data_IF_852021479230
#
_entry.id   IF_852021479230
#
_cell.length_a   1.000
_cell.length_b   1.000
_cell.length_c   1.000
_cell.angle_alpha   90.00
_cell.angle_beta   90.00
_cell.angle_gamma   90.00
#
_symmetry.space_group_name_H-M   'P 1'
#
loop_
_entity.id
_entity.type
_entity.pdbx_description
1 polymer ?
#
# COMPACT_ATOMS: atom_id res chain seq x y z
N UNK A 1 11.02 -24.38 -1.32
CA UNK A 1 11.50 -23.16 -1.27
C UNK A 1 11.11 -22.21 -0.47
N UNK A 2 10.83 -22.84 0.90
CA UNK A 2 12.05 -22.77 1.76
C UNK A 2 12.74 -21.20 1.85
N UNK A 3 12.13 -20.38 2.76
CA UNK A 3 12.46 -18.88 2.88
C UNK A 3 13.11 -18.84 4.38
N UNK A 4 13.72 -19.56 5.25
CA UNK A 4 15.06 -19.06 6.11
C UNK A 4 13.82 -17.71 6.51
N UNK A 5 13.46 -17.15 7.39
CA UNK A 5 12.88 -15.73 7.94
C UNK A 5 14.49 -15.28 8.58
N UNK A 6 15.04 -14.32 7.75
CA UNK A 6 16.14 -13.69 8.50
C UNK A 6 15.24 -12.79 9.58
N UNK A 7 16.43 -12.50 10.66
CA UNK A 7 16.16 -11.99 11.67
C UNK A 7 15.15 -10.24 11.90
N UNK A 8 14.08 -10.51 12.64
CA UNK A 8 13.41 -9.53 13.15
C UNK A 8 13.75 -8.19 12.85
N UNK A 9 14.57 -7.80 11.51
CA UNK A 9 14.28 -6.41 11.18
C UNK A 9 14.02 -6.07 9.40
N UNK A 10 13.84 -7.17 8.95
CA UNK A 10 13.65 -7.47 7.28
C UNK A 10 12.56 -8.25 7.03
N UNK A 11 11.73 -9.08 7.43
CA UNK A 11 10.95 -9.70 7.30
C UNK A 11 9.54 -8.87 6.89
N UNK A 12 9.65 -8.04 8.46
CA UNK A 12 8.07 -7.32 8.29
C UNK A 12 8.29 -5.87 7.36
N UNK A 13 9.33 -5.36 6.96
CA UNK A 13 8.98 -4.50 5.81
C UNK A 13 8.88 -5.13 4.60
N UNK A 14 8.65 -6.58 4.37
CA UNK A 14 8.37 -7.53 3.59
C UNK A 14 6.99 -7.89 3.67
N UNK A 15 7.19 -8.22 5.17
CA UNK A 15 5.48 -8.41 5.14
C UNK A 15 4.18 -7.40 4.97
N UNK A 16 4.78 -6.12 5.46
CA UNK A 16 4.16 -4.79 5.17
C UNK A 16 4.11 -4.46 3.90
N UNK A 17 4.99 -4.89 2.91
CA UNK A 17 5.28 -4.57 1.61
C UNK A 17 3.90 -5.17 0.70
N UNK A 18 3.49 -6.77 1.32
CA UNK A 18 2.79 -7.95 0.84
C UNK A 18 1.33 -6.86 1.24
N UNK A 19 1.27 -6.59 2.31
CA UNK A 19 -0.18 -6.14 2.85
C UNK A 19 -0.74 -4.85 2.25
N UNK A 20 0.63 -4.03 1.82
CA UNK A 20 0.03 -2.82 0.79
C UNK A 20 -0.43 -3.28 -0.45
N UNK A 21 0.26 -4.56 -1.46
CA UNK A 21 0.14 -5.27 -2.88
C UNK A 21 -1.66 -5.34 -2.31
N UNK A 22 -1.73 -6.07 -1.39
CA UNK A 22 -3.37 -6.58 -1.47
C UNK A 22 -4.03 -5.75 -0.82
N UNK A 23 -3.74 -4.69 -0.30
CA UNK A 23 -4.33 -3.52 0.05
C UNK A 23 -5.19 -2.67 -1.23
N UNK A 24 -3.94 -2.60 -2.09
CA UNK A 24 -3.71 -1.93 -3.05
C UNK A 24 -5.22 -3.06 -4.32
N UNK A 25 -4.97 -4.20 -4.40
CA UNK A 25 -5.93 -4.85 -5.10
C UNK A 25 -6.92 -5.04 -4.51
N UNK A 26 -7.26 -5.16 -3.64
CA UNK A 26 -8.76 -4.83 -3.09
C UNK A 26 -9.38 -3.32 -2.98
N UNK A 27 -8.43 -2.64 -3.27
CA UNK A 27 -8.67 -1.34 -3.68
C UNK A 27 -9.49 -1.17 -5.28
N UNK A 28 -8.50 -1.49 -6.09
CA UNK A 28 -8.56 -2.05 -7.13
C UNK A 28 -10.16 -3.06 -7.54
N UNK A 29 -10.28 -3.80 -6.80
CA UNK A 29 -11.24 -4.68 -6.95
C UNK A 29 -12.67 -3.74 -6.51
N UNK A 30 -12.74 -3.02 -5.67
CA UNK A 30 -13.47 -2.70 -4.65
C UNK A 30 -14.24 -1.33 -5.66
N UNK A 31 -13.21 -0.10 -6.90
CA UNK A 31 -13.48 0.18 -7.25
C UNK A 31 -14.95 -0.22 -8.61
N UNK A 32 -14.44 -1.59 -8.37
CA UNK A 32 -15.53 -2.02 -9.75
C UNK A 32 -16.62 -2.36 -9.49
N UNK A 33 -16.78 -2.78 -7.86
CA UNK A 33 -17.39 -4.20 -7.34
C UNK A 33 -18.23 -3.23 -6.27
N UNK A 34 -17.75 -2.37 -5.17
CA UNK A 34 -18.12 -1.70 -4.25
C UNK A 34 -17.57 -0.54 -3.45
N UNK A 35 -18.13 0.22 -4.36
CA UNK A 35 -17.48 1.40 -4.38
C UNK A 35 -17.82 2.12 -2.68
N UNK A 36 -18.09 2.00 -2.06
CA UNK A 36 -18.85 2.27 -0.78
C UNK A 36 -17.83 2.01 0.32
N UNK A 37 -17.29 1.10 -0.18
CA UNK A 37 -15.76 0.57 0.77
C UNK A 37 -14.47 1.53 0.33
N UNK A 38 -14.19 2.58 -0.58
CA UNK A 38 -13.13 3.07 -1.18
C UNK A 38 -12.77 4.18 0.05
N UNK A 39 -13.82 4.78 0.56
CA UNK A 39 -13.17 5.55 1.85
C UNK A 39 -12.53 4.80 3.13
N UNK A 40 -12.98 4.07 3.27
CA UNK A 40 -12.51 3.09 4.02
C UNK A 40 -10.66 2.32 3.80
N UNK A 41 -10.75 1.99 1.98
CA UNK A 41 -9.82 0.98 2.13
C UNK A 41 -8.53 2.24 1.79
N UNK A 42 -8.49 3.58 1.66
CA UNK A 42 -7.81 4.95 1.13
C UNK A 42 -6.94 4.80 2.39
N UNK A 43 -8.38 4.91 3.32
CA UNK A 43 -7.52 5.24 5.11
C UNK A 43 -6.38 3.82 5.43
N UNK A 44 -7.30 2.51 4.99
CA UNK A 44 -5.85 1.12 5.52
C UNK A 44 -4.97 1.53 4.50
N UNK A 45 -5.14 1.68 3.56
CA UNK A 45 -3.48 1.66 2.39
C UNK A 45 -2.98 3.09 3.34
N UNK A 46 -2.99 4.02 3.49
CA UNK A 46 -2.48 4.98 4.15
C UNK A 46 -1.90 4.97 5.47
N UNK A 47 -2.52 4.18 6.16
CA UNK A 47 -2.39 3.71 7.71
C UNK A 47 -0.49 2.77 7.46
N UNK A 48 -0.98 1.72 6.42
CA UNK A 48 0.05 0.98 6.22
C UNK A 48 1.31 1.54 5.53
N UNK A 49 0.82 2.54 4.73
CA UNK A 49 2.27 3.15 4.17
C UNK A 49 3.00 4.05 5.35
N UNK A 50 2.13 4.20 6.31
CA UNK A 50 2.91 5.44 7.68
C UNK A 50 3.15 4.34 8.39
N UNK A 51 2.99 3.05 8.61
CA UNK A 51 3.67 2.11 9.50
C UNK A 51 4.98 1.54 8.85
N UNK A 52 4.86 1.28 7.45
CA UNK A 52 5.82 1.01 6.53
C UNK A 52 6.98 1.85 6.86
N UNK A 53 6.71 2.82 7.34
CA UNK A 53 7.43 4.43 7.00
C UNK A 53 7.11 4.56 4.96
N UNK A 54 7.11 3.77 4.17
CA UNK A 54 7.19 3.83 3.00
C UNK A 54 6.47 5.66 2.16
N UNK A 55 5.38 6.36 2.76
CA UNK A 55 4.89 7.49 2.78
C UNK A 55 6.70 8.53 2.35
N UNK A 56 7.52 7.91 3.44
CA UNK A 56 8.10 8.91 3.36
C UNK A 56 9.22 8.72 1.91
N UNK A 57 9.71 7.80 1.64
CA UNK A 57 10.59 6.97 0.55
C UNK A 57 9.65 7.58 -0.69
N UNK A 58 8.70 7.16 -0.88
CA UNK A 58 7.69 7.85 -1.85
C UNK A 58 7.09 9.42 -2.02
N UNK A 59 8.08 10.02 -0.95
CA UNK A 59 7.42 11.51 -0.73
C UNK A 59 6.17 11.80 -0.68
N UNK A 60 5.27 11.08 -0.42
CA UNK A 60 3.85 11.09 0.06
C UNK A 60 3.57 12.28 0.78
N UNK A 61 2.70 12.94 0.74
CA UNK A 61 2.16 13.93 1.84
C UNK A 61 0.82 13.41 2.25
N UNK A 62 0.23 13.63 3.89
CA UNK A 62 -1.05 13.69 4.46
C UNK A 62 -2.27 14.66 3.51
N UNK A 63 -3.29 13.91 3.60
CA UNK A 63 -4.17 14.55 2.80
C UNK A 63 -4.64 14.41 1.51
N UNK A 64 -4.14 13.85 0.70
CA UNK A 64 -4.34 13.41 -0.59
C UNK A 64 -5.65 13.32 -0.86
N UNK A 65 -6.17 14.45 -1.88
CA UNK A 65 -7.50 14.13 -2.10
C UNK A 65 -7.94 12.70 -2.92
N UNK A 66 -9.57 12.40 -2.75
CA UNK A 66 -10.11 11.18 -3.31
C UNK A 66 -9.82 10.98 -4.95
N UNK A 67 -9.72 11.77 -5.65
CA UNK A 67 -9.13 11.98 -7.05
C UNK A 67 -7.90 11.72 -7.27
N UNK A 68 -7.09 12.22 -6.58
CA UNK A 68 -5.74 12.15 -6.18
C UNK A 68 -5.15 10.65 -6.29
N UNK A 69 -5.55 9.59 -5.55
CA UNK A 69 -5.47 8.45 -4.72
C UNK A 69 -5.59 8.09 -5.87
N UNK A 70 -5.60 7.68 -6.79
CA UNK A 70 -5.86 6.83 -8.14
C UNK A 70 -4.45 6.84 -8.47
N UNK A 71 -3.71 7.98 -8.88
CA UNK A 71 -2.53 8.26 -9.36
C UNK A 71 -1.36 8.03 -8.19
N UNK A 72 -1.66 8.23 -6.98
CA UNK A 72 -1.30 7.89 -5.85
C UNK A 72 -0.92 6.18 -5.91
N UNK A 73 -2.15 5.26 -6.19
CA UNK A 73 -1.82 3.64 -6.12
C UNK A 73 -1.14 3.29 -7.21
N UNK A 74 -1.47 3.72 -8.06
CA UNK A 74 -0.81 3.82 -9.48
C UNK A 74 1.00 3.99 -9.57
N UNK A 75 1.17 5.17 -8.88
CA UNK A 75 2.48 5.62 -8.33
C UNK A 75 3.41 4.62 -7.07
N UNK A 76 3.11 4.22 -6.36
CA UNK A 76 3.06 2.69 -5.35
C UNK A 76 3.03 1.24 -5.63
N UNK A 77 2.15 1.63 -6.77
CA UNK A 77 2.22 0.23 -7.26
C UNK A 77 3.32 -0.05 -8.41
N UNK A 78 4.28 1.19 -8.56
CA UNK A 78 4.86 1.10 -9.54
C UNK A 78 6.64 1.05 -9.39
N UNK A 79 6.14 1.30 -7.24
CA UNK A 79 7.50 1.07 -7.03
C UNK A 79 7.49 0.00 -6.11
N UNK A 80 6.29 -0.71 -5.87
CA UNK A 80 6.83 -2.25 -5.42
C UNK A 80 6.78 -3.39 -6.77
N UNK A 81 6.66 -2.96 -7.99
CA UNK A 81 7.27 -4.46 -8.90
C UNK A 81 8.59 -3.52 -9.38
N UNK A 82 9.09 -2.62 -8.67
CA UNK A 82 10.43 -2.15 -9.04
C UNK A 82 11.92 -2.84 -7.94
N UNK A 83 11.13 -2.90 -6.74
CA UNK A 83 11.96 -3.74 -5.38
C UNK A 83 12.04 -4.92 -6.04
#
# INVERSE_FOLDING_TARGET
VDHLTPPMTRAEATDDLARIETLLDTYASAQAMDPGKLPALRRQVWDVLVDAESHRDLGLAEGIADHEFDDMVLHVDGYLCAL
#
